data_IF_496002232615
#
_entry.id   IF_496002232615
#
_cell.length_a   1.000
_cell.length_b   1.000
_cell.length_c   1.000
_cell.angle_alpha   90.00
_cell.angle_beta   90.00
_cell.angle_gamma   90.00
#
_symmetry.space_group_name_H-M   'P 1'
#
loop_
_entity.id
_entity.type
_entity.pdbx_description
1 polymer ?
#
# COMPACT_ATOMS: atom_id res chain seq x y z
N UNK A 1 13.90 10.76 -38.91
CA UNK A 1 13.57 11.83 -38.30
C UNK A 1 13.04 11.32 -36.74
N UNK A 2 13.56 12.21 -35.73
CA UNK A 2 13.38 12.60 -34.23
C UNK A 2 12.83 13.59 -33.98
N UNK A 3 11.07 13.53 -33.88
CA UNK A 3 10.46 14.89 -33.09
C UNK A 3 10.85 14.87 -31.62
N UNK A 4 11.37 16.43 -31.41
CA UNK A 4 11.36 16.19 -30.00
C UNK A 4 10.25 15.96 -29.16
N UNK A 5 9.75 15.01 -28.48
CA UNK A 5 8.55 15.35 -27.32
C UNK A 5 9.10 16.57 -26.48
N UNK A 6 8.14 17.21 -26.06
CA UNK A 6 8.04 18.01 -24.91
C UNK A 6 8.54 16.43 -23.89
N UNK A 7 9.17 16.59 -22.57
CA UNK A 7 9.39 15.96 -22.13
C UNK A 7 8.63 16.23 -20.47
N UNK A 8 7.41 15.16 -20.69
CA UNK A 8 6.27 15.58 -19.56
C UNK A 8 6.76 15.20 -18.36
N UNK A 9 6.05 15.89 -17.32
CA UNK A 9 6.36 15.91 -16.06
C UNK A 9 6.30 14.33 -15.47
N UNK A 10 7.27 13.34 -15.43
CA UNK A 10 6.75 11.85 -14.34
C UNK A 10 6.96 11.65 -13.39
N UNK A 11 5.76 12.26 -12.80
CA UNK A 11 5.84 12.06 -10.83
C UNK A 11 5.82 10.19 -10.36
N UNK A 12 6.46 10.55 -9.30
CA UNK A 12 6.28 8.89 -8.63
C UNK A 12 5.84 8.99 -7.50
N UNK A 13 4.33 8.48 -6.89
CA UNK A 13 3.99 8.31 -5.99
C UNK A 13 3.39 6.62 -5.43
N UNK A 14 3.10 6.38 -4.31
CA UNK A 14 2.20 5.22 -3.92
C UNK A 14 1.15 5.34 -3.98
N UNK A 15 0.45 4.30 -4.29
CA UNK A 15 -1.33 4.59 -3.68
C UNK A 15 -1.56 2.90 -3.92
N UNK A 16 -3.02 2.91 -3.68
CA UNK A 16 -4.23 1.91 -3.38
C UNK A 16 -4.93 1.70 -2.86
N UNK A 17 -6.24 1.76 -3.03
CA UNK A 17 -7.70 1.82 -2.76
C UNK A 17 -7.65 1.58 -0.96
N UNK A 18 -6.89 0.54 -0.67
CA UNK A 18 -7.03 -0.22 0.91
C UNK A 18 -5.91 0.73 1.85
N UNK A 19 -4.90 1.06 0.98
CA UNK A 19 -3.73 2.06 1.68
C UNK A 19 -4.38 3.48 1.99
N UNK A 20 -5.13 3.87 0.35
CA UNK A 20 -5.58 5.37 1.12
C UNK A 20 -6.64 5.62 2.24
N UNK A 21 -7.60 4.67 2.10
CA UNK A 21 -8.36 4.28 3.37
C UNK A 21 -7.86 4.30 4.35
N UNK A 22 -6.84 2.99 4.43
CA UNK A 22 -6.00 3.26 5.83
C UNK A 22 -5.31 4.87 6.05
N UNK A 23 -4.66 5.22 5.30
CA UNK A 23 -4.22 7.05 5.36
C UNK A 23 -4.83 8.18 6.04
N UNK A 24 -5.95 8.02 5.40
CA UNK A 24 -7.72 8.63 5.73
C UNK A 24 -8.32 8.78 7.17
N UNK A 25 -7.96 7.71 7.36
CA UNK A 25 -8.60 6.69 8.63
C UNK A 25 -7.26 7.24 9.79
N UNK A 26 -5.86 6.92 9.70
CA UNK A 26 -5.37 7.43 10.55
C UNK A 26 -4.75 8.77 10.61
N UNK A 27 -5.12 10.02 10.27
CA UNK A 27 -5.20 11.29 9.91
C UNK A 27 -6.59 11.72 10.56
N UNK A 28 -7.59 10.79 10.60
CA UNK A 28 -8.98 11.35 11.77
C UNK A 28 -9.10 11.27 12.36
N UNK A 29 -8.39 10.04 12.86
CA UNK A 29 -8.25 9.55 14.54
C UNK A 29 -7.08 9.67 15.64
N UNK A 30 -7.93 9.72 16.53
CA UNK A 30 -7.19 9.67 17.96
C UNK A 30 -6.30 8.41 17.96
N UNK A 31 -5.01 8.84 17.69
CA UNK A 31 -3.84 7.72 17.89
C UNK A 31 -4.19 6.93 19.28
N UNK A 32 -4.71 7.48 20.33
CA UNK A 32 -4.96 6.68 21.59
C UNK A 32 -5.70 6.12 21.56
N UNK A 33 -7.05 6.59 20.71
CA UNK A 33 -8.46 5.75 20.48
C UNK A 33 -8.22 4.89 19.74
N UNK A 34 -7.73 4.46 18.02
CA UNK A 34 -7.62 4.05 17.35
C UNK A 34 -6.22 3.72 16.32
N UNK A 35 -6.01 2.81 16.81
CA UNK A 35 -3.90 2.10 15.88
C UNK A 35 -4.68 1.87 14.49
N UNK A 36 -4.35 2.51 13.27
CA UNK A 36 -4.39 1.74 12.21
C UNK A 36 -3.16 0.72 11.54
N UNK A 37 -3.35 -0.62 11.27
CA UNK A 37 -2.14 -1.26 10.70
C UNK A 37 -3.30 -1.40 9.74
N UNK A 38 -1.70 -1.59 8.90
CA UNK A 38 -1.58 -1.73 7.28
C UNK A 38 -1.47 -3.20 7.09
N UNK A 39 -2.09 -4.35 6.87
CA UNK A 39 -1.61 -5.42 6.37
C UNK A 39 -1.17 -5.77 4.69
N UNK A 40 -0.27 -6.31 4.50
CA UNK A 40 -0.01 -6.12 2.93
C UNK A 40 1.49 -7.38 3.47
N UNK A 41 1.57 -6.98 1.82
CA UNK A 41 3.03 -7.57 1.35
C UNK A 41 4.12 -6.52 0.69
N UNK A 42 5.59 -6.47 0.85
CA UNK A 42 6.06 -6.07 -0.28
C UNK A 42 7.91 -6.42 -0.17
N UNK A 43 8.46 -5.55 -1.39
CA UNK A 43 9.68 -6.32 -1.52
C UNK A 43 10.96 -5.89 -0.45
N UNK A 44 11.89 -6.44 -0.64
CA UNK A 44 13.10 -5.69 0.33
C UNK A 44 13.92 -4.51 -0.33
N UNK A 45 13.35 -3.98 -1.43
CA UNK A 45 13.35 -3.02 -2.85
C UNK A 45 13.31 -1.70 -1.59
N UNK A 46 14.21 -0.75 -2.37
CA UNK A 46 14.28 0.85 -2.07
C UNK A 46 12.61 1.55 -2.19
N UNK A 47 12.02 1.02 -3.15
CA UNK A 47 10.47 1.02 -3.09
C UNK A 47 10.11 0.91 -2.06
N UNK A 48 10.24 -0.15 -1.86
CA UNK A 48 9.31 -0.79 -0.77
C UNK A 48 9.78 -0.43 0.40
N UNK A 49 11.12 0.26 0.79
CA UNK A 49 11.36 0.93 1.97
C UNK A 49 11.16 2.51 2.10
N UNK A 50 10.34 3.18 0.89
CA UNK A 50 10.55 4.63 0.73
C UNK A 50 8.40 4.28 1.17
N UNK A 51 7.71 3.38 0.41
CA UNK A 51 6.34 3.36 1.31
C UNK A 51 6.56 3.14 2.44
N UNK A 52 6.95 2.17 3.25
CA UNK A 52 6.91 2.10 4.66
C UNK A 52 7.34 3.53 5.39
N UNK A 53 8.42 4.08 4.96
CA UNK A 53 8.40 5.18 5.83
C UNK A 53 7.66 6.81 5.29
N UNK A 54 6.47 6.41 4.24
CA UNK A 54 5.74 7.27 3.60
C UNK A 54 4.72 6.59 5.03
N UNK A 55 4.45 5.51 5.18
CA UNK A 55 3.11 5.12 5.67
C UNK A 55 3.60 5.51 7.26
N UNK A 56 4.51 5.06 8.12
CA UNK A 56 4.90 5.64 9.25
C UNK A 56 4.99 7.40 9.48
N UNK A 57 5.34 7.87 8.73
CA UNK A 57 5.38 9.38 8.71
C UNK A 57 3.43 9.62 8.57
N UNK A 58 2.79 8.64 8.36
CA UNK A 58 1.00 8.99 8.37
C UNK A 58 0.30 8.31 9.02
N UNK A 59 1.25 7.71 10.17
CA UNK A 59 0.71 7.04 11.95
C UNK A 59 -0.01 5.65 11.60
N UNK A 60 0.32 5.09 10.19
CA UNK A 60 -0.28 3.60 9.40
C UNK A 60 0.61 2.73 10.35
N UNK A 61 0.97 1.73 10.98
CA UNK A 61 1.19 0.92 12.01
C UNK A 61 1.54 -0.19 10.47
N UNK A 62 2.61 -0.50 10.38
CA UNK A 62 2.84 -1.72 9.68
C UNK A 62 4.17 -2.95 9.91
N UNK A 63 3.68 -3.22 11.29
CA UNK A 63 4.53 -3.89 11.95
C UNK A 63 3.99 -5.91 11.54
N UNK A 64 2.77 -5.60 10.96
CA UNK A 64 2.11 -6.32 10.33
C UNK A 64 2.20 -6.80 8.37
N UNK A 65 3.15 -5.72 7.94
CA UNK A 65 3.71 -6.26 6.76
C UNK A 65 4.77 -6.72 6.74
N UNK A 66 4.08 -7.79 5.33
CA UNK A 66 5.49 -8.86 5.20
C UNK A 66 6.94 -7.77 4.64
N UNK A 67 7.85 -8.82 3.88
CA UNK A 67 8.90 -8.39 3.62
C UNK A 67 9.48 -9.79 2.94
N UNK A 68 9.56 -9.28 1.36
CA UNK A 68 9.88 -10.65 0.34
C UNK A 68 10.85 -10.42 -0.49
N UNK A 69 12.01 -11.02 -0.25
CA UNK A 69 13.30 -10.63 -0.77
C UNK A 69 13.32 -10.81 -2.50
N UNK A 70 12.71 -12.05 -3.27
CA UNK A 70 12.28 -12.22 -4.42
C UNK A 70 11.06 -11.34 -4.95
N UNK A 71 10.19 -10.51 -4.63
CA UNK A 71 9.46 -9.80 -5.49
C UNK A 71 9.49 -7.92 -5.00
N UNK A 72 8.52 -7.80 -5.68
CA UNK A 72 8.42 -5.83 -5.81
C UNK A 72 7.00 -5.81 -5.64
N UNK A 73 6.85 -4.36 -5.10
CA UNK A 73 5.79 -3.71 -5.55
C UNK A 73 5.10 -3.57 -7.20
N UNK A 74 3.69 -3.74 -6.93
CA UNK A 74 2.97 -3.66 -8.33
C UNK A 74 2.98 -2.28 -8.49
N UNK A 75 3.47 -2.17 -9.73
CA UNK A 75 3.45 -0.43 -10.41
C UNK A 75 2.15 -0.29 -11.19
N UNK A 76 1.83 0.92 -11.26
CA UNK A 76 1.02 1.37 -12.22
C UNK A 76 1.86 2.30 -12.65
N UNK A 77 0.97 2.60 -14.24
CA UNK A 77 1.56 4.01 -14.80
C UNK A 77 0.12 4.78 -15.40
N UNK A 78 -0.08 6.02 -14.96
CA UNK A 78 -1.08 7.20 -15.91
C UNK A 78 -0.74 7.92 -16.04
N UNK A 79 -1.36 7.71 -17.78
CA UNK A 79 -1.33 8.56 -18.72
C UNK A 79 -2.45 10.00 -18.85
N UNK A 80 -2.39 11.02 -18.49
CA UNK A 80 -3.52 12.02 -18.75
C UNK A 80 -3.02 12.27 -20.27
N UNK A 81 -4.07 12.64 -20.91
CA UNK A 81 -4.23 13.25 -22.35
C UNK A 81 -4.86 14.36 -22.25
N UNK A 82 -4.78 15.27 -23.70
CA UNK A 82 -4.60 16.42 -23.24
C UNK A 82 -6.17 17.25 -23.33
N UNK A 83 -6.71 16.23 -23.15
CA UNK A 83 -8.33 16.60 -22.64
C UNK A 83 -8.77 16.30 -21.46
N UNK A 84 -7.54 15.61 -20.59
CA UNK A 84 -7.63 15.13 -19.30
C UNK A 84 -8.13 13.54 -18.94
N UNK A 85 -8.37 12.94 -20.61
CA UNK A 85 -8.45 11.23 -20.08
C UNK A 85 -7.52 10.73 -19.80
N UNK A 86 -8.12 9.97 -17.88
CA UNK A 86 -6.49 8.99 -17.57
C UNK A 86 -6.38 7.79 -18.64
N UNK A 87 -5.48 7.43 -19.04
CA UNK A 87 -5.27 5.57 -19.30
C UNK A 87 -4.89 5.15 -18.04
N UNK A 88 -4.68 4.14 -17.43
CA UNK A 88 -4.12 3.26 -16.34
C UNK A 88 -3.40 1.98 -17.59
N UNK A 89 -2.10 1.99 -17.02
CA UNK A 89 -1.18 0.75 -17.27
C UNK A 89 -0.73 -0.34 -16.10
N UNK A 90 -1.07 -1.20 -15.85
CA UNK A 90 -0.56 -2.13 -14.40
C UNK A 90 0.28 -3.68 -14.92
N UNK A 91 1.62 -3.10 -13.85
CA UNK A 91 2.39 -4.34 -14.12
C UNK A 91 2.28 -4.75 -12.33
N UNK A 92 1.14 -5.18 -11.70
CA UNK A 92 0.82 -5.89 -10.81
C UNK A 92 0.75 -7.35 -10.48
N UNK A 93 1.05 -8.15 -11.44
CA UNK A 93 0.55 -9.77 -11.33
C UNK A 93 1.58 -10.62 -10.24
N UNK A 94 2.24 -9.85 -10.36
CA UNK A 94 3.84 -10.81 -9.58
C UNK A 94 3.47 -9.76 -8.54
N UNK A 95 3.06 -8.92 -7.94
CA UNK A 95 2.98 -7.87 -6.62
C UNK A 95 3.49 -9.02 -5.54
N UNK A 96 4.58 -8.58 -4.72
CA UNK A 96 4.32 -8.83 -3.16
C UNK A 96 3.12 -9.10 -2.42
N UNK A 97 2.36 -7.63 -3.14
CA UNK A 97 0.89 -8.21 -1.97
C UNK A 97 0.01 -9.38 -2.23
N UNK A 98 -0.15 -9.59 -3.90
CA UNK A 98 -0.40 -10.83 -4.05
C UNK A 98 -0.60 -12.34 -3.41
N UNK A 99 1.11 -12.09 -2.69
CA UNK A 99 1.38 -13.09 -2.26
C UNK A 99 1.40 -13.36 -0.71
N UNK A 100 0.88 -12.37 0.28
CA UNK A 100 1.02 -12.15 1.47
C UNK A 100 1.08 -12.99 2.47
N UNK A 101 -0.74 -14.27 1.80
CA UNK A 101 -1.21 -15.28 2.53
C UNK A 101 -0.71 -16.90 2.06
N UNK A 102 0.68 -16.30 1.55
CA UNK A 102 1.29 -17.37 0.49
C UNK A 102 3.22 -17.49 1.59
N UNK A 103 2.97 -16.89 2.32
CA UNK A 103 4.60 -17.15 3.23
C UNK A 103 4.82 -18.03 4.14
N UNK A 104 5.73 -18.15 4.65
CA UNK A 104 5.56 -18.65 5.70
C UNK A 104 5.17 -18.11 7.05
N UNK A 105 5.08 -16.40 7.20
CA UNK A 105 4.86 -15.29 8.07
C UNK A 105 3.59 -15.74 7.80
N UNK A 106 2.59 -16.17 7.20
CA UNK A 106 1.16 -16.05 7.03
C UNK A 106 0.45 -16.86 8.48
N UNK A 107 0.96 -18.21 8.83
CA UNK A 107 0.16 -18.40 9.57
C UNK A 107 0.19 -17.51 10.86
N UNK A 108 0.98 -17.21 11.17
CA UNK A 108 1.63 -16.14 12.60
C UNK A 108 1.12 -15.32 12.53
N UNK A 109 0.71 -14.55 11.25
CA UNK A 109 -0.42 -13.18 10.81
C UNK A 109 -1.69 -13.26 10.97
N UNK A 110 -2.26 -14.67 10.57
CA UNK A 110 -3.64 -14.96 10.72
C UNK A 110 -3.97 -14.91 12.08
N UNK A 111 -2.86 -15.79 13.33
CA UNK A 111 -3.33 -15.75 14.18
C UNK A 111 -3.20 -14.56 15.03
N UNK A 112 -2.26 -13.59 14.36
CA UNK A 112 -2.41 -12.20 15.71
C UNK A 112 -3.30 -11.14 14.48
N UNK A 113 -3.93 -11.44 13.47
CA UNK A 113 -5.27 -10.78 13.19
C UNK A 113 -6.34 -10.91 13.94
N UNK A 114 -6.38 -11.93 14.36
CA UNK A 114 -7.45 -13.01 15.26
C UNK A 114 -7.32 -12.05 16.69
N UNK A 115 -6.46 -11.49 17.35
CA UNK A 115 -6.50 -10.80 18.70
C UNK A 115 -7.08 -9.50 17.96
N UNK A 116 -7.21 -9.22 16.86
CA UNK A 116 -8.04 -7.55 16.75
C UNK A 116 -9.06 -8.15 16.94
N UNK A 117 -10.00 -7.47 18.14
CA UNK A 117 -11.40 -7.85 17.99
C UNK A 117 -12.72 -6.62 17.59
N UNK A 118 -13.32 -6.85 16.51
CA UNK A 118 -14.12 -6.25 16.73
C UNK A 118 -14.99 -5.70 17.47
N UNK A 119 -14.94 -5.10 18.15
CA UNK A 119 -15.61 -4.57 19.59
C UNK A 119 -17.13 -4.03 18.49
N UNK A 120 -18.04 -5.28 18.20
CA UNK A 120 -19.30 -4.44 18.09
C UNK A 120 -19.95 -3.50 19.03
N UNK A 121 -20.39 -2.83 18.86
CA UNK A 121 -20.99 -1.45 20.17
C UNK A 121 -22.30 -2.47 20.60
N UNK A 122 -22.11 -2.82 22.33
CA UNK A 122 -23.55 -3.07 22.43
C UNK A 122 -24.20 -2.83 21.75
N UNK A 123 -25.59 -3.48 21.69
CA UNK A 123 -27.08 -2.86 21.29
C UNK A 123 -27.90 -2.51 22.18
N UNK A 124 -27.39 -1.21 23.09
CA UNK A 124 -28.65 -1.30 23.98
C UNK A 124 -30.21 -1.01 23.75
#
# INVERSE_FOLDING_TARGET
>A
MSFPRKARDVKRGFGGDTLNTSVYIARQVDPAALTVHYVTALGTDSFSQQMLDAWHGENVDTSLTQRMENRLPGLYYIETDSTGERTFYYWRNEAAAKFWLESEQSAAICEELGEFRLSLPERD
#
